data_IF_004568651225
#
_entry.id   IF_004568651225
#
_cell.length_a   1.000
_cell.length_b   1.000
_cell.length_c   1.000
_cell.angle_alpha   90.00
_cell.angle_beta   90.00
_cell.angle_gamma   90.00
#
_symmetry.space_group_name_H-M   'P 1'
#
loop_
_entity.id
_entity.type
_entity.pdbx_description
1 polymer ?
#
# COMPACT_ATOMS: atom_id res chain seq x y z
N UNK A 1 -10.00 5.10 6.81
CA UNK A 1 -9.93 5.75 5.24
C UNK A 1 -9.49 4.21 4.68
N UNK A 2 -10.23 4.03 4.32
CA UNK A 2 -10.75 3.05 3.46
C UNK A 2 -9.88 3.35 1.99
N UNK A 3 -8.79 2.83 1.66
CA UNK A 3 -7.97 2.82 0.58
C UNK A 3 -8.50 1.60 -0.47
N UNK A 4 -9.27 2.30 -1.33
CA UNK A 4 -9.94 1.11 -2.58
C UNK A 4 -8.81 1.34 -3.65
N UNK A 5 -8.39 0.01 -3.61
CA UNK A 5 -7.85 -0.62 -4.41
C UNK A 5 -8.42 -1.14 -5.59
N UNK A 6 -8.60 -0.08 -6.19
CA UNK A 6 -9.15 -0.18 -7.74
C UNK A 6 -8.25 -0.26 -8.85
N UNK A 7 -8.12 -1.77 -9.59
CA UNK A 7 -7.48 -2.22 -10.83
C UNK A 7 -6.57 -3.34 -10.35
N UNK A 8 -6.82 -4.47 -10.37
CA UNK A 8 -5.86 -5.81 -10.55
C UNK A 8 -5.79 -5.52 -11.70
N UNK A 9 -4.45 -4.84 -12.26
CA UNK A 9 -3.53 -4.76 -13.48
C UNK A 9 -2.18 -5.31 -12.67
N UNK A 10 -1.88 -6.85 -13.14
CA UNK A 10 -0.83 -7.95 -13.00
C UNK A 10 0.28 -6.68 -12.27
N UNK A 11 0.45 -7.36 -10.96
CA UNK A 11 1.77 -7.13 -10.16
C UNK A 11 3.01 -7.69 -10.10
N UNK A 12 2.62 -8.50 -11.21
CA UNK A 12 4.04 -9.52 -11.34
C UNK A 12 5.02 -9.12 -12.43
N UNK A 13 4.75 -7.89 -13.40
CA UNK A 13 5.30 -7.68 -14.56
C UNK A 13 5.92 -5.95 -14.30
N UNK A 14 5.32 -5.70 -13.33
CA UNK A 14 6.19 -4.00 -13.13
C UNK A 14 7.53 -3.97 -11.78
N UNK A 15 7.71 -5.34 -11.16
CA UNK A 15 8.35 -5.22 -9.85
C UNK A 15 10.24 -5.09 -10.36
N UNK A 16 10.30 -5.37 -11.59
CA UNK A 16 12.28 -5.28 -11.77
C UNK A 16 12.76 -3.85 -11.55
N UNK A 17 12.20 -2.11 -11.98
CA UNK A 17 12.93 -1.00 -11.95
C UNK A 17 12.19 -0.48 -11.31
N UNK A 18 11.35 -0.23 -10.50
CA UNK A 18 11.16 0.71 -9.43
C UNK A 18 11.87 0.61 -8.22
N UNK A 19 12.97 1.91 -8.47
CA UNK A 19 13.43 2.20 -7.39
C UNK A 19 12.58 3.20 -6.79
N UNK A 20 11.99 3.51 -5.20
CA UNK A 20 11.42 3.87 -4.51
C UNK A 20 11.72 5.31 -3.89
N UNK A 21 12.30 5.69 -5.50
CA UNK A 21 12.78 6.90 -5.41
C UNK A 21 11.41 8.79 -5.31
N UNK A 22 11.92 9.42 -4.10
CA UNK A 22 11.27 10.35 -4.27
C UNK A 22 11.78 11.20 -5.04
N UNK A 23 10.95 12.25 -5.14
CA UNK A 23 10.69 14.22 -6.65
C UNK A 23 12.32 14.45 -6.30
N UNK A 24 12.93 14.34 -5.05
CA UNK A 24 14.49 14.80 -4.93
C UNK A 24 15.47 13.77 -5.63
N UNK A 25 15.08 12.81 -5.64
CA UNK A 25 15.72 11.60 -6.03
C UNK A 25 15.70 11.73 -7.33
N UNK A 26 14.54 11.88 -8.19
CA UNK A 26 13.96 11.65 -9.30
C UNK A 26 14.64 12.80 -10.33
N UNK A 27 14.57 14.19 -9.39
CA UNK A 27 15.05 15.38 -9.87
C UNK A 27 16.06 15.48 -10.01
N UNK A 28 17.25 15.20 -9.07
CA UNK A 28 18.13 15.11 -8.84
C UNK A 28 19.45 14.33 -10.41
N UNK A 29 18.64 13.28 -10.27
CA UNK A 29 19.39 11.82 -11.46
C UNK A 29 18.87 12.63 -12.94
N UNK A 30 18.20 13.80 -13.08
CA UNK A 30 18.30 14.28 -14.03
C UNK A 30 19.74 15.37 -14.10
N UNK A 31 19.94 15.82 -13.44
CA UNK A 31 21.18 16.66 -13.44
C UNK A 31 22.69 16.25 -13.14
N UNK A 32 22.49 15.02 -12.24
CA UNK A 32 23.54 13.86 -12.46
C UNK A 32 24.15 13.37 -14.11
N UNK A 33 22.79 13.08 -14.64
CA UNK A 33 23.63 12.31 -16.32
C UNK A 33 23.72 13.93 -16.84
N UNK A 34 23.59 14.97 -16.72
CA UNK A 34 24.03 15.89 -17.53
C UNK A 34 25.69 16.01 -17.43
N UNK A 35 26.39 15.63 -16.55
CA UNK A 35 27.99 16.11 -16.37
C UNK A 35 28.24 14.65 -17.99
N UNK A 36 27.32 13.94 -18.43
CA UNK A 36 27.77 12.25 -19.33
C UNK A 36 27.34 13.17 -20.83
N UNK A 37 26.08 14.30 -21.13
CA UNK A 37 25.44 14.49 -22.51
C UNK A 37 24.99 15.52 -22.19
N UNK A 38 25.82 16.33 -23.20
CA UNK A 38 25.65 18.05 -23.49
C UNK A 38 23.94 17.88 -24.33
N UNK A 39 22.77 17.62 -23.91
CA UNK A 39 21.44 17.63 -24.41
C UNK A 39 20.70 18.43 -23.71
N UNK A 40 20.28 19.41 -23.63
CA UNK A 40 19.35 20.03 -22.52
C UNK A 40 17.90 19.72 -22.67
N UNK A 41 17.78 18.87 -22.14
CA UNK A 41 16.36 18.13 -21.86
C UNK A 41 15.11 19.05 -21.54
N UNK A 42 15.23 20.27 -20.77
CA UNK A 42 14.45 20.66 -20.63
C UNK A 42 13.38 21.30 -22.24
N UNK A 43 12.22 21.05 -22.20
CA UNK A 43 11.42 21.79 -23.56
C UNK A 43 10.71 22.70 -22.74
N UNK A 44 11.01 23.97 -22.93
CA UNK A 44 10.20 25.24 -22.35
C UNK A 44 8.50 24.77 -23.57
N UNK A 45 7.64 25.07 -23.54
CA UNK A 45 6.10 24.65 -24.35
C UNK A 45 5.86 26.12 -24.09
N UNK A 46 5.33 26.67 -24.86
CA UNK A 46 4.63 27.93 -24.52
C UNK A 46 3.26 27.75 -24.97
N UNK A 47 2.35 27.25 -24.17
CA UNK A 47 1.13 26.61 -23.93
C UNK A 47 0.01 27.91 -24.27
N UNK A 48 -0.68 27.36 -25.66
CA UNK A 48 -2.41 28.17 -25.40
C UNK A 48 -3.42 27.76 -24.47
N UNK A 49 -3.68 27.98 -23.84
CA UNK A 49 -5.35 27.55 -23.76
C UNK A 49 -6.28 27.46 -24.36
N UNK A 50 -7.18 26.17 -24.96
CA UNK A 50 -8.07 26.20 -25.54
C UNK A 50 -9.51 27.31 -26.22
N UNK A 51 -8.90 28.52 -25.99
CA UNK A 51 -9.74 29.68 -26.13
C UNK A 51 -9.07 30.81 -26.51
N UNK A 52 -8.91 31.44 -27.90
CA UNK A 52 -8.28 32.24 -28.31
C UNK A 52 -8.46 33.79 -27.22
N UNK A 53 -7.27 34.49 -27.11
CA UNK A 53 -6.85 35.61 -26.37
C UNK A 53 -6.65 35.32 -25.21
N UNK A 54 -5.91 34.49 -24.32
CA UNK A 54 -5.15 34.28 -23.39
C UNK A 54 -4.01 33.98 -23.52
N UNK A 55 -3.02 34.33 -22.22
CA UNK A 55 -1.84 34.34 -22.54
C UNK A 55 -0.65 33.04 -22.91
N UNK A 56 0.62 33.48 -23.65
CA UNK A 56 1.22 31.99 -23.64
C UNK A 56 1.86 32.01 -22.04
N UNK A 57 1.95 30.72 -21.51
CA UNK A 57 2.67 30.25 -20.36
C UNK A 57 3.56 30.07 -20.98
N UNK A 58 4.82 29.76 -20.53
CA UNK A 58 5.71 28.85 -20.17
C UNK A 58 6.05 27.86 -19.43
N UNK A 59 5.98 26.82 -19.67
CA UNK A 59 5.69 25.44 -19.31
C UNK A 59 6.84 24.43 -19.55
N UNK A 60 7.16 23.87 -18.19
CA UNK A 60 8.41 22.73 -18.30
C UNK A 60 8.06 21.44 -18.69
N UNK A 61 8.90 20.93 -19.49
CA UNK A 61 8.32 19.70 -19.72
C UNK A 61 9.61 18.38 -20.06
N UNK A 62 9.57 17.75 -18.87
CA UNK A 62 10.64 16.36 -19.03
C UNK A 62 10.03 15.10 -18.34
N UNK A 63 10.82 13.91 -18.83
CA UNK A 63 10.83 12.88 -18.35
C UNK A 63 10.36 12.74 -16.86
N UNK A 64 11.17 13.32 -16.16
CA UNK A 64 10.98 13.17 -14.68
C UNK A 64 10.60 14.07 -13.61
N UNK A 65 10.00 15.37 -14.32
CA UNK A 65 8.78 16.31 -14.15
C UNK A 65 7.48 15.24 -14.62
N UNK A 66 7.43 15.03 -15.61
CA UNK A 66 6.53 13.91 -15.43
C UNK A 66 5.97 13.02 -14.61
N UNK A 67 7.47 12.21 -14.63
CA UNK A 67 7.23 11.16 -13.61
C UNK A 67 7.14 11.85 -11.72
N UNK A 68 7.23 13.18 -11.47
CA UNK A 68 7.55 13.83 -10.25
C UNK A 68 5.67 14.17 -9.83
N UNK A 69 5.43 14.51 -11.37
CA UNK A 69 4.12 15.14 -11.31
C UNK A 69 2.83 13.52 -11.42
N UNK A 70 2.91 12.38 -11.66
CA UNK A 70 2.45 11.15 -11.33
C UNK A 70 2.30 10.88 -9.99
N UNK A 71 3.41 11.05 -9.46
CA UNK A 71 3.55 10.49 -7.86
C UNK A 71 3.02 12.19 -7.02
N UNK A 72 2.66 12.86 -7.45
CA UNK A 72 1.81 13.77 -6.62
C UNK A 72 0.61 13.83 -6.88
N UNK A 73 0.10 12.56 -8.02
CA UNK A 73 -1.32 12.37 -9.13
C UNK A 73 -1.60 13.84 -9.61
N UNK A 74 -0.20 14.22 -9.92
CA UNK A 74 -0.92 15.42 -11.48
C UNK A 74 -0.36 14.74 -12.66
N UNK A 75 -0.49 13.54 -12.89
CA UNK A 75 -0.13 12.84 -14.59
C UNK A 75 -1.36 12.96 -15.24
N UNK A 76 -1.64 14.19 -15.44
CA UNK A 76 -2.58 14.40 -16.35
C UNK A 76 -1.97 14.38 -18.14
N UNK A 77 -1.01 14.35 -18.14
CA UNK A 77 -0.21 14.61 -19.20
C UNK A 77 -1.08 14.01 -20.57
N UNK A 78 -1.61 12.79 -20.34
CA UNK A 78 -2.06 11.92 -21.00
C UNK A 78 -3.50 11.38 -21.77
N UNK A 79 -4.24 12.11 -20.69
CA UNK A 79 -5.69 11.77 -20.39
C UNK A 79 -6.52 12.95 -19.65
N UNK A 80 -7.19 13.28 -20.49
CA UNK A 80 -8.59 14.52 -20.26
C UNK A 80 -9.13 13.82 -19.49
N UNK A 81 -9.77 12.62 -19.46
CA UNK A 81 -10.52 11.59 -18.55
C UNK A 81 -9.93 11.31 -17.38
N UNK A 82 -8.94 11.21 -17.09
CA UNK A 82 -8.16 11.01 -15.68
C UNK A 82 -8.31 12.54 -15.03
N UNK A 83 -8.10 13.17 -15.53
CA UNK A 83 -8.14 14.61 -14.97
C UNK A 83 -9.67 14.93 -14.47
N UNK A 84 -10.60 14.90 -15.14
CA UNK A 84 -11.73 15.25 -14.73
C UNK A 84 -12.24 14.05 -14.23
N UNK A 85 -11.73 13.21 -13.89
CA UNK A 85 -12.22 12.22 -12.68
C UNK A 85 -11.55 12.15 -11.00
N UNK A 86 -10.19 12.94 -11.37
CA UNK A 86 -9.77 13.31 -10.25
C UNK A 86 -10.52 14.82 -9.62
N UNK A 87 -10.81 15.47 -10.79
CA UNK A 87 -11.44 16.95 -10.34
C UNK A 87 -12.70 16.46 -9.16
N UNK A 88 -13.61 15.58 -10.30
CA UNK A 88 -14.81 15.13 -9.62
C UNK A 88 -14.48 14.04 -8.51
N UNK A 89 -13.46 13.80 -8.14
CA UNK A 89 -13.62 13.37 -6.66
C UNK A 89 -12.78 14.46 -5.33
N UNK A 90 -12.38 15.37 -5.94
CA UNK A 90 -12.33 16.83 -5.09
C UNK A 90 -13.54 17.19 -4.95
N UNK A 91 -14.28 17.25 -5.87
CA UNK A 91 -15.89 17.93 -6.00
C UNK A 91 -16.67 16.92 -5.23
N UNK A 92 -16.47 15.75 -4.65
CA UNK A 92 -17.59 14.90 -4.19
C UNK A 92 -16.66 14.99 -2.58
N UNK A 93 -15.72 15.48 -2.73
CA UNK A 93 -14.93 15.35 -1.15
C UNK A 93 -15.09 17.04 -0.47
N UNK A 94 -15.83 18.14 -1.68
CA UNK A 94 -15.96 19.27 -1.16
C UNK A 94 -14.93 19.98 -0.76
N UNK A 95 -13.71 19.48 -2.14
CA UNK A 95 -12.56 20.68 -2.01
C UNK A 95 -12.65 21.72 -3.31
N UNK A 96 -13.76 22.46 -3.59
CA UNK A 96 -14.13 22.91 -4.77
C UNK A 96 -13.38 23.78 -5.07
N UNK A 97 -12.16 24.60 -3.98
CA UNK A 97 -11.34 25.63 -3.84
C UNK A 97 -9.90 25.23 -4.65
N UNK A 98 -9.65 24.02 -3.76
CA UNK A 98 -8.51 23.11 -4.27
C UNK A 98 -8.90 22.50 -6.19
N UNK A 99 -9.61 22.09 -6.55
CA UNK A 99 -10.03 21.89 -7.85
C UNK A 99 -10.12 22.81 -8.91
N UNK A 100 -10.51 23.74 -8.56
CA UNK A 100 -10.72 25.09 -9.46
C UNK A 100 -9.16 25.49 -9.36
N UNK A 101 -8.29 25.47 -8.49
CA UNK A 101 -7.03 25.97 -8.73
C UNK A 101 -6.25 25.13 -9.37
N UNK A 102 -6.04 23.71 -9.39
CA UNK A 102 -6.01 22.38 -9.95
C UNK A 102 -6.05 23.19 -11.92
N UNK A 103 -7.76 22.97 -11.52
CA UNK A 103 -7.78 23.02 -12.98
C UNK A 103 -7.83 24.86 -13.83
N UNK A 104 -6.90 25.78 -12.79
CA UNK A 104 -6.48 26.77 -13.42
C UNK A 104 -5.28 26.60 -13.55
N UNK A 105 -4.44 26.40 -13.18
CA UNK A 105 -2.92 25.43 -13.01
C UNK A 105 -2.82 25.03 -14.27
N UNK A 106 -3.40 24.34 -14.67
CA UNK A 106 -3.70 23.36 -15.92
C UNK A 106 -4.11 24.26 -17.26
N UNK A 107 -4.69 25.21 -16.78
CA UNK A 107 -4.68 26.88 -18.21
C UNK A 107 -6.25 26.15 -18.45
N UNK A 108 -7.25 25.42 -17.71
CA UNK A 108 -8.24 25.36 -18.01
C UNK A 108 -9.13 26.14 -17.04
N UNK A 109 -9.50 27.74 -17.48
CA UNK A 109 -10.15 28.42 -16.58
C UNK A 109 -11.63 28.21 -16.65
N UNK A 110 -11.68 27.72 -17.89
CA UNK A 110 -13.27 27.19 -18.05
C UNK A 110 -13.86 26.47 -16.96
N UNK A 111 -13.28 25.32 -16.58
CA UNK A 111 -13.37 24.16 -16.08
C UNK A 111 -13.11 25.16 -14.69
N UNK A 112 -12.29 25.65 -14.01
CA UNK A 112 -11.93 26.24 -12.70
C UNK A 112 -13.34 27.41 -12.98
N UNK A 113 -14.10 27.99 -13.45
CA UNK A 113 -14.97 28.80 -13.42
C UNK A 113 -16.41 27.97 -13.03
N UNK A 114 -16.46 27.25 -13.65
CA UNK A 114 -17.11 26.43 -13.52
C UNK A 114 -17.63 25.26 -12.51
N UNK A 115 -15.93 24.80 -11.80
CA UNK A 115 -16.03 24.30 -10.40
C UNK A 115 -16.39 25.31 -9.02
N UNK A 116 -15.77 26.34 -9.16
CA UNK A 116 -16.32 27.70 -7.86
C UNK A 116 -17.63 27.95 -8.27
N UNK A 117 -18.34 28.21 -9.59
CA UNK A 117 -19.99 28.18 -9.43
C UNK A 117 -20.44 27.10 -8.76
N UNK A 118 -20.34 25.99 -9.28
CA UNK A 118 -21.05 25.01 -8.86
C UNK A 118 -20.97 24.63 -7.20
N UNK A 119 -19.59 24.66 -6.68
CA UNK A 119 -19.31 24.49 -5.50
C UNK A 119 -19.76 26.05 -4.59
N UNK A 120 -19.92 27.34 -5.38
CA UNK A 120 -20.70 28.03 -4.50
C UNK A 120 -21.97 28.21 -4.50
N UNK A 121 -23.07 27.38 -5.36
CA UNK A 121 -24.11 27.09 -5.72
C UNK A 121 -24.66 26.19 -4.39
N UNK A 122 -24.12 25.39 -4.32
CA UNK A 122 -24.12 23.65 -3.16
C UNK A 122 -23.90 24.63 -1.98
N UNK A 123 -22.96 25.41 -1.36
CA UNK A 123 -23.17 26.04 -0.53
C UNK A 123 -23.63 27.10 0.18
N UNK A 124 -24.54 27.98 -1.14
CA UNK A 124 -25.32 28.97 -0.86
C UNK A 124 -26.94 28.13 -0.24
N UNK A 125 -27.22 27.01 -1.41
CA UNK A 125 -27.88 25.82 -0.68
C UNK A 125 -27.93 24.91 0.62
N UNK A 126 -26.64 25.49 1.03
CA UNK A 126 -26.80 24.69 2.50
C UNK A 126 -26.37 26.14 3.58
N UNK A 127 -26.83 27.23 3.51
CA UNK A 127 -26.72 28.64 3.92
C UNK A 127 -25.62 28.88 4.71
N UNK A 128 -24.63 28.24 4.13
CA UNK A 128 -23.05 28.43 4.86
C UNK A 128 -22.49 29.47 4.24
N UNK A 129 -22.84 30.55 5.35
CA UNK A 129 -22.47 31.88 5.48
C UNK A 129 -21.01 32.31 4.61
N UNK A 130 -20.92 32.84 3.71
CA UNK A 130 -19.47 33.59 3.36
C UNK A 130 -18.23 32.19 2.48
N UNK A 131 -18.92 31.99 1.13
CA UNK A 131 -17.96 31.49 0.56
C UNK A 131 -17.72 32.74 -0.52
N UNK A 132 -16.48 32.84 -0.60
CA UNK A 132 -15.24 33.59 -1.53
C UNK A 132 -15.29 32.84 -2.84
N UNK A 133 -16.23 32.03 -2.97
CA UNK A 133 -15.64 30.96 -4.25
C UNK A 133 -16.89 31.91 -5.53
N UNK A 134 -17.85 32.94 -5.48
CA UNK A 134 -18.28 33.49 -6.50
C UNK A 134 -17.74 34.97 -6.64
N UNK A 135 -17.24 35.87 -5.69
CA UNK A 135 -16.10 36.27 -5.66
C UNK A 135 -15.25 36.13 -6.89
N UNK A 136 -14.49 34.92 -6.74
CA UNK A 136 -13.24 34.57 -7.28
C UNK A 136 -13.58 33.97 -8.74
N UNK A 137 -15.14 33.59 -8.86
CA UNK A 137 -15.44 32.82 -10.14
C UNK A 137 -15.56 34.37 -10.76
N UNK A 138 -16.01 35.17 -10.69
CA UNK A 138 -16.51 36.63 -11.23
C UNK A 138 -15.00 37.14 -11.75
N UNK A 139 -14.46 37.13 -10.84
CA UNK A 139 -12.76 37.92 -11.38
C UNK A 139 -11.68 36.95 -12.37
N UNK A 140 -12.21 35.71 -12.28
CA UNK A 140 -11.46 34.89 -12.99
C UNK A 140 -12.35 34.69 -14.59
N UNK A 141 -13.81 34.90 -14.44
CA UNK A 141 -14.71 34.76 -15.80
C UNK A 141 -14.01 36.32 -16.33
N UNK A 142 -13.75 37.68 -15.67
CA UNK A 142 -12.84 39.03 -16.05
C UNK A 142 -12.06 38.39 -16.93
N UNK A 143 -11.26 37.85 -16.66
CA UNK A 143 -9.47 38.11 -16.69
C UNK A 143 -9.56 38.20 -18.30
N UNK A 144 -8.80 39.46 -18.61
CA UNK A 144 -8.90 39.81 -19.94
C UNK A 144 -7.30 39.54 -20.34
N UNK A 145 -6.64 39.44 -21.58
CA UNK A 145 -5.36 39.47 -21.75
C UNK A 145 -4.75 41.32 -21.94
N UNK A 146 -5.47 41.90 -21.89
CA UNK A 146 -5.19 43.18 -21.70
C UNK A 146 -5.13 43.93 -20.11
N UNK A 147 -4.09 44.24 -20.29
CA UNK A 147 -2.95 44.39 -18.91
C UNK A 147 -3.98 45.46 -18.11
N UNK A 148 -4.96 45.40 -17.71
CA UNK A 148 -5.71 46.27 -16.83
C UNK A 148 -4.85 46.57 -15.47
N UNK A 149 -3.88 47.54 -15.14
CA UNK A 149 -3.24 47.36 -13.95
C UNK A 149 -4.14 47.57 -12.66
N UNK A 150 -5.56 48.17 -12.95
CA UNK A 150 -6.00 48.41 -12.23
C UNK A 150 -6.92 47.07 -11.75
N UNK A 151 -7.15 46.26 -12.54
CA UNK A 151 -7.31 44.33 -12.18
C UNK A 151 -6.53 43.86 -11.25
N UNK A 152 -5.10 43.87 -11.71
CA UNK A 152 -4.13 43.34 -10.85
C UNK A 152 -3.96 43.83 -9.58
N UNK A 153 -4.42 45.08 -9.48
CA UNK A 153 -4.02 45.68 -8.30
C UNK A 153 -5.50 45.45 -7.55
N UNK A 154 -6.70 45.31 -7.97
CA UNK A 154 -7.56 45.08 -7.18
C UNK A 154 -7.82 43.77 -7.01
N UNK A 155 -6.69 42.58 -7.66
CA UNK A 155 -6.86 41.07 -6.87
C UNK A 155 -5.92 40.80 -5.93
N UNK A 156 -5.01 41.73 -6.17
CA UNK A 156 -3.77 41.95 -5.20
C UNK A 156 -4.36 42.28 -3.85
N UNK A 157 -5.37 43.63 -4.04
CA UNK A 157 -5.88 43.81 -2.62
C UNK A 157 -6.95 42.76 -1.78
N UNK A 158 -7.83 42.57 -2.73
CA UNK A 158 -8.50 41.22 -2.84
C UNK A 158 -7.95 39.88 -1.80
N UNK A 159 -6.84 39.44 -2.30
CA UNK A 159 -5.30 38.02 -2.23
C UNK A 159 -5.86 37.99 -0.50
N UNK A 160 -5.18 39.38 -0.02
CA UNK A 160 -5.02 39.37 1.25
C UNK A 160 -6.63 38.95 2.30
N UNK A 161 -7.73 39.07 1.65
CA UNK A 161 -9.21 39.34 2.40
C UNK A 161 -9.31 37.55 1.82
N UNK A 162 -8.94 36.47 1.14
CA UNK A 162 -9.15 35.53 0.84
C UNK A 162 -8.73 33.91 2.42
N UNK A 163 -9.52 33.24 2.83
CA UNK A 163 -9.07 33.26 3.64
C UNK A 163 -8.55 31.52 3.29
N UNK A 164 -8.73 31.09 2.05
CA UNK A 164 -8.83 29.76 1.37
C UNK A 164 -7.15 29.95 0.72
N UNK A 165 -5.94 29.08 1.29
CA UNK A 165 -4.89 29.27 0.42
C UNK A 165 -4.82 28.67 -1.33
N UNK A 166 -5.59 27.80 -1.79
CA UNK A 166 -6.32 27.84 -2.76
C UNK A 166 -6.55 29.04 -3.77
N UNK A 167 -7.61 29.53 -3.25
CA UNK A 167 -8.06 30.98 -4.06
C UNK A 167 -6.82 32.13 -3.89
N UNK A 168 -6.36 32.00 -2.93
CA UNK A 168 -4.79 33.28 -2.55
C UNK A 168 -3.93 32.69 -4.12
N UNK A 169 -3.45 31.35 -4.00
CA UNK A 169 -2.33 30.90 -5.30
C UNK A 169 -3.05 30.58 -6.38
N UNK A 170 -4.75 30.51 -6.56
CA UNK A 170 -5.56 31.26 -7.74
C UNK A 170 -5.34 32.16 -8.49
N UNK A 171 -5.15 33.51 -7.77
CA UNK A 171 -5.37 34.55 -7.35
C UNK A 171 -3.22 35.44 -7.88
N UNK A 172 -2.41 34.72 -7.29
CA UNK A 172 -1.31 34.92 -6.99
C UNK A 172 -0.83 34.06 -8.86
N UNK A 173 -1.14 33.14 -9.26
CA UNK A 173 -1.03 32.66 -10.71
C UNK A 173 -1.53 33.65 -11.80
N UNK A 174 -2.50 34.27 -11.17
CA UNK A 174 -3.17 34.89 -12.69
C UNK A 174 -2.09 36.10 -12.30
N UNK A 175 -2.36 37.28 -11.32
CA UNK A 175 -1.51 38.16 -11.69
C UNK A 175 -0.45 37.77 -11.83
N UNK A 176 0.56 36.95 -11.77
CA UNK A 176 2.03 36.83 -11.94
C UNK A 176 2.38 36.33 -13.50
N UNK A 177 1.13 35.97 -13.98
CA UNK A 177 1.08 34.78 -15.50
C UNK A 177 2.26 35.57 -16.33
N UNK A 178 2.07 36.84 -16.00
CA UNK A 178 3.07 37.36 -17.40
C UNK A 178 4.44 37.95 -17.35
N UNK A 179 4.97 38.16 -15.61
CA UNK A 179 6.70 38.03 -15.25
C UNK A 179 6.99 36.60 -15.47
N UNK A 180 6.77 35.89 -15.47
CA UNK A 180 6.91 34.24 -15.31
C UNK A 180 7.88 34.21 -13.71
N UNK A 181 7.85 35.39 -13.25
CA UNK A 181 8.23 34.60 -11.25
C UNK A 181 6.63 33.97 -10.89
N UNK A 182 7.02 32.77 -10.77
CA UNK A 182 5.94 32.33 -9.58
C UNK A 182 6.25 32.76 -7.92
N UNK A 183 6.91 33.17 -7.33
CA UNK A 183 7.37 32.78 -6.81
C UNK A 183 6.51 33.40 -5.81
N UNK A 184 5.61 34.18 -5.91
CA UNK A 184 4.09 34.51 -4.98
C UNK A 184 3.16 33.22 -4.95
N UNK A 185 3.26 32.21 -5.71
CA UNK A 185 2.91 31.14 -5.39
C UNK A 185 2.63 30.07 -4.94
N UNK A 186 4.72 30.13 -4.74
CA UNK A 186 5.45 29.09 -4.63
C UNK A 186 5.79 28.73 -2.93
N UNK A 187 6.07 30.20 -2.64
CA UNK A 187 6.90 31.30 -1.36
C UNK A 187 5.81 31.52 -0.44
N UNK A 188 4.82 32.25 -0.76
CA UNK A 188 4.15 33.34 -0.42
C UNK A 188 3.05 32.35 0.83
N UNK A 189 2.88 30.98 0.56
CA UNK A 189 1.62 29.83 0.56
C UNK A 189 1.89 29.12 1.16
N UNK A 190 2.90 28.65 2.03
CA UNK A 190 2.95 27.38 2.51
C UNK A 190 2.08 26.76 3.05
N UNK A 191 0.56 26.97 3.48
CA UNK A 191 -0.62 26.46 3.63
C UNK A 191 -1.10 25.14 2.58
N UNK A 192 0.03 26.04 1.27
CA UNK A 192 -1.08 25.11 0.10
C UNK A 192 -0.71 23.46 0.49
N UNK A 193 -1.06 21.83 0.04
CA UNK A 193 -0.53 21.13 0.35
C UNK A 193 0.95 20.42 -0.23
N UNK A 194 1.35 19.96 0.04
CA UNK A 194 3.34 19.51 0.06
C UNK A 194 3.02 19.53 -1.53
N UNK A 195 2.14 18.51 -2.23
CA UNK A 195 1.96 17.27 -2.90
C UNK A 195 1.59 18.70 -4.52
N UNK A 196 0.75 19.69 -4.16
CA UNK A 196 0.66 20.51 -5.12
C UNK A 196 1.33 21.49 -5.47
N UNK A 197 1.69 21.82 -4.63
CA UNK A 197 3.29 22.56 -4.51
C UNK A 197 4.55 22.04 -5.34
N UNK A 198 5.33 21.30 -5.30
CA UNK A 198 5.96 20.03 -6.07
C UNK A 198 5.37 19.79 -7.08
N UNK A 199 3.81 19.97 -6.86
CA UNK A 199 3.64 19.67 -8.70
C UNK A 199 3.39 21.19 -9.69
N UNK A 200 3.35 22.06 -8.74
CA UNK A 200 3.18 23.30 -9.57
C UNK A 200 4.46 23.74 -10.10
N UNK A 201 5.35 23.47 -9.34
CA UNK A 201 6.67 23.97 -8.99
C UNK A 201 7.21 22.94 -10.58
N UNK A 202 7.22 21.96 -10.43
CA UNK A 202 7.59 21.06 -11.83
C UNK A 202 7.09 21.33 -13.36
N UNK A 203 5.83 22.26 -13.40
CA UNK A 203 5.32 23.04 -14.26
C UNK A 203 5.70 24.04 -14.86
N UNK A 204 6.38 24.84 -14.03
CA UNK A 204 6.38 26.30 -14.01
C UNK A 204 7.95 26.67 -13.66
N UNK A 205 8.88 26.17 -12.83
CA UNK A 205 9.85 26.37 -12.31
C UNK A 205 10.98 25.71 -13.67
N UNK A 206 11.92 26.54 -14.16
CA UNK A 206 13.18 26.42 -14.89
C UNK A 206 13.87 25.65 -13.72
N UNK A 207 14.98 24.13 -14.01
CA UNK A 207 15.99 23.36 -13.85
C UNK A 207 16.41 24.33 -12.43
N UNK A 208 17.16 25.24 -12.53
CA UNK A 208 17.69 25.72 -11.43
C UNK A 208 17.07 26.29 -10.37
N UNK A 209 15.90 27.21 -10.30
CA UNK A 209 15.13 27.25 -9.30
C UNK A 209 14.64 25.95 -8.69
N UNK A 210 14.06 24.91 -9.57
CA UNK A 210 13.11 23.95 -9.17
C UNK A 210 14.39 23.32 -8.16
N UNK A 211 15.88 22.82 -8.31
CA UNK A 211 16.50 21.95 -7.67
C UNK A 211 16.77 22.93 -6.29
N UNK A 212 17.08 24.50 -6.19
CA UNK A 212 16.76 25.47 -5.10
C UNK A 212 15.68 25.42 -4.33
N UNK A 213 14.53 25.20 -5.28
CA UNK A 213 13.10 24.72 -4.25
C UNK A 213 13.10 23.69 -3.29
N UNK A 214 13.10 22.47 -4.09
CA UNK A 214 13.19 21.10 -3.64
C UNK A 214 13.85 20.68 -2.91
N UNK A 215 15.54 21.10 -2.89
CA UNK A 215 16.46 20.70 -1.91
C UNK A 215 16.40 21.56 -0.13
N UNK A 216 15.92 22.49 -0.22
CA UNK A 216 15.43 23.23 0.95
C UNK A 216 14.22 22.41 1.66
N UNK A 217 13.14 22.56 0.54
CA UNK A 217 11.76 21.73 1.30
C UNK A 217 11.99 20.32 1.64
N UNK A 218 13.15 19.70 1.01
CA UNK A 218 12.80 18.07 1.69
C UNK A 218 13.99 18.05 2.71
N UNK A 219 14.68 19.05 3.21
CA UNK A 219 15.94 19.28 4.51
C UNK A 219 14.44 19.30 5.41
N UNK A 220 13.71 20.72 5.60
CA UNK A 220 12.76 21.03 6.04
C UNK A 220 11.44 19.73 6.43
N UNK A 221 11.27 19.29 5.40
CA UNK A 221 10.06 17.72 6.06
C UNK A 221 10.92 16.69 6.74
N UNK A 222 12.20 16.76 6.41
CA UNK A 222 12.89 15.82 6.89
C UNK A 222 13.15 16.02 8.74
N UNK A 223 13.53 17.66 9.07
CA UNK A 223 13.87 18.39 10.15
C UNK A 223 12.94 18.29 10.90
N UNK A 224 10.99 18.63 10.60
CA UNK A 224 9.86 18.51 11.15
C UNK A 224 9.67 17.34 11.29
N UNK A 225 9.98 16.41 10.58
CA UNK A 225 9.36 14.62 10.56
C UNK A 225 7.79 15.11 9.74
N UNK A 226 7.60 15.46 8.80
CA UNK A 226 6.24 15.04 8.41
C UNK A 226 6.11 14.07 7.28
N UNK A 227 5.12 13.33 7.25
CA UNK A 227 5.09 12.13 6.23
C UNK A 227 4.77 12.91 5.53
N UNK A 228 4.31 13.45 4.79
CA UNK A 228 4.01 14.33 3.06
C UNK A 228 5.11 14.24 2.83
N UNK A 229 6.26 14.48 3.62
CA UNK A 229 7.99 14.18 2.85
C UNK A 229 8.37 12.98 1.95
N UNK A 230 7.62 11.77 2.80
CA UNK A 230 7.85 10.84 1.67
C UNK A 230 7.72 10.63 -0.04
N UNK A 231 6.90 12.14 -0.17
CA UNK A 231 6.66 12.09 -1.54
C UNK A 231 8.36 12.72 -2.26
N UNK A 232 8.52 13.47 -1.58
CA UNK A 232 9.95 14.11 -1.61
C UNK A 232 11.07 13.05 -1.81
N UNK A 233 11.29 12.70 -0.31
CA UNK A 233 12.36 11.23 -0.14
C UNK A 233 12.26 10.07 -1.10
N UNK A 234 11.25 9.89 -0.80
CA UNK A 234 10.76 8.28 -1.46
C UNK A 234 10.94 7.71 -0.30
N UNK A 235 10.78 6.00 -0.47
CA UNK A 235 11.75 5.10 0.67
C UNK A 235 13.32 4.92 0.29
N UNK A 236 13.75 6.00 0.54
CA UNK A 236 15.69 5.87 0.78
C UNK A 236 16.33 6.38 1.94
N UNK A 237 17.12 6.83 1.93
CA UNK A 237 17.97 6.57 3.21
C UNK A 237 17.54 8.13 3.57
N UNK A 238 17.21 8.93 2.93
CA UNK A 238 16.98 10.06 3.10
C UNK A 238 14.99 10.27 3.93
N UNK A 239 14.42 8.99 3.41
CA UNK A 239 13.22 8.55 4.08
C UNK A 239 12.85 7.96 5.28
N UNK A 240 13.90 6.99 5.37
CA UNK A 240 14.45 6.93 6.83
C UNK A 240 14.51 7.95 8.05
N UNK A 241 15.45 8.96 7.56
CA UNK A 241 15.88 9.93 8.08
C UNK A 241 14.63 10.60 8.53
N UNK A 242 12.97 10.95 7.70
CA UNK A 242 11.59 11.66 7.94
C UNK A 242 11.26 10.91 8.57
N UNK A 243 11.12 9.70 8.42
CA UNK A 243 10.42 8.64 9.56
C UNK A 243 11.40 7.99 10.62
N UNK A 244 12.40 8.48 11.10
CA UNK A 244 12.61 8.50 12.44
C UNK A 244 12.77 9.85 13.07
N UNK A 245 12.64 10.85 12.17
CA UNK A 245 12.24 12.19 13.30
C UNK A 245 10.73 11.83 13.70
N UNK A 246 10.01 10.95 12.50
CA UNK A 246 8.52 11.45 12.85
C UNK A 246 8.54 10.59 14.37
N UNK A 247 9.14 9.43 14.55
CA UNK A 247 9.24 8.65 15.24
C UNK A 247 9.42 9.04 16.56
N UNK A 248 10.62 9.76 16.46
CA UNK A 248 11.77 10.49 17.51
C UNK A 248 9.98 11.83 18.26
N UNK A 249 9.59 12.20 17.34
CA UNK A 249 8.30 13.20 17.98
C UNK A 249 7.40 12.62 18.82
N UNK A 250 6.72 11.70 17.90
CA UNK A 250 5.26 11.14 18.08
C UNK A 250 5.03 9.85 18.77
N UNK A 251 6.74 8.85 18.86
CA UNK A 251 6.45 7.67 19.54
C UNK A 251 5.78 6.61 18.45
N UNK A 252 5.04 6.86 17.35
CA UNK A 252 4.26 6.04 16.20
C UNK A 252 4.96 5.29 15.61
N UNK A 253 5.56 3.83 16.05
CA UNK A 253 6.20 2.98 15.41
C UNK A 253 5.39 2.44 14.51
N UNK A 254 4.24 2.06 14.73
CA UNK A 254 2.90 1.22 14.22
C UNK A 254 3.37 2.07 12.48
N UNK A 255 2.56 3.55 12.30
CA UNK A 255 2.56 4.06 10.86
C UNK A 255 4.05 3.67 10.42
N UNK A 256 5.64 4.20 11.13
CA UNK A 256 6.45 3.65 10.38
C UNK A 256 7.27 2.12 10.20
N UNK A 257 6.90 1.43 10.74
CA UNK A 257 6.71 -0.12 10.57
C UNK A 257 5.64 -0.39 9.64
N UNK A 258 4.70 -0.18 9.54
CA UNK A 258 3.64 -0.40 8.32
C UNK A 258 4.19 0.14 7.02
N UNK A 259 4.26 1.69 7.25
CA UNK A 259 5.02 2.15 5.59
C UNK A 259 6.18 1.40 5.15
N UNK A 260 7.74 1.38 6.31
CA UNK A 260 8.25 0.47 5.72
C UNK A 260 7.83 -1.04 5.34
N UNK A 261 7.50 -1.71 5.80
CA UNK A 261 6.53 -2.95 5.54
C UNK A 261 6.12 -3.03 4.16
N UNK A 262 5.67 -2.48 3.86
CA UNK A 262 4.76 -2.01 2.41
C UNK A 262 5.63 -0.92 1.40
N UNK A 263 5.87 -0.19 1.50
CA UNK A 263 6.93 0.55 1.16
C UNK A 263 8.38 0.50 0.50
N UNK A 264 9.14 -0.42 1.00
CA UNK A 264 10.43 -0.63 0.94
C UNK A 264 11.03 -2.13 0.54
N UNK A 265 11.99 -1.48 -0.19
CA UNK A 265 12.41 -2.85 -1.22
C UNK A 265 13.38 -3.71 -0.30
N UNK A 266 13.79 -4.96 -0.60
CA UNK A 266 14.19 -5.66 0.19
C UNK A 266 15.89 -5.40 0.39
N UNK A 267 16.38 -4.50 -0.55
CA UNK A 267 17.67 -3.95 -0.25
C UNK A 267 18.00 -2.89 1.31
N UNK A 268 16.59 -2.56 1.62
CA UNK A 268 17.32 -1.64 2.64
C UNK A 268 16.50 -1.87 3.86
N UNK A 269 15.47 -3.30 3.76
CA UNK A 269 14.62 -4.12 4.17
C UNK A 269 15.92 -4.36 5.94
N UNK A 270 17.06 -4.91 5.69
CA UNK A 270 18.33 -5.11 6.70
C UNK A 270 18.60 -3.79 7.49
N UNK A 271 18.45 -3.14 7.11
CA UNK A 271 18.80 -1.74 7.82
C UNK A 271 19.02 -1.66 9.28
N UNK A 272 19.12 -1.70 10.46
CA UNK A 272 19.18 -2.09 11.93
C UNK A 272 18.14 -1.35 12.41
N UNK A 273 18.03 -0.20 12.11
CA UNK A 273 16.76 1.03 12.64
C UNK A 273 15.64 0.57 12.14
N UNK A 274 15.41 -0.32 11.11
CA UNK A 274 14.43 -0.67 10.70
C UNK A 274 13.83 -1.69 11.34
N UNK A 275 14.32 -3.09 11.01
CA UNK A 275 14.41 -3.97 12.35
C UNK A 275 13.80 -3.60 13.80
N UNK A 276 14.85 -2.96 14.30
CA UNK A 276 14.52 -2.14 15.78
C UNK A 276 13.31 -1.57 15.72
N UNK A 277 12.81 -0.91 14.72
CA UNK A 277 11.25 -0.56 14.59
C UNK A 277 9.92 -1.46 14.42
N UNK A 278 10.46 -2.48 13.78
CA UNK A 278 9.39 -3.41 13.47
C UNK A 278 9.26 -4.31 14.55
N UNK A 279 10.82 -4.77 15.41
CA UNK A 279 10.36 -5.88 16.90
C UNK A 279 9.77 -4.90 17.72
N UNK A 280 10.12 -3.64 17.71
CA UNK A 280 9.41 -3.06 18.71
C UNK A 280 8.19 -2.95 19.02
N UNK A 281 7.55 -2.83 17.48
CA UNK A 281 5.97 -2.90 17.17
C UNK A 281 5.62 -4.23 17.49
N UNK A 282 6.31 -5.53 16.97
CA UNK A 282 6.32 -6.83 17.41
C UNK A 282 5.96 -6.88 18.73
N UNK A 283 7.07 -6.21 19.62
CA UNK A 283 6.83 -6.29 21.05
C UNK A 283 5.42 -5.14 21.77
N UNK A 284 5.27 -4.69 21.14
CA UNK A 284 4.28 -3.81 21.34
C UNK A 284 3.03 -4.76 21.45
N UNK A 285 2.56 -5.36 20.14
CA UNK A 285 1.75 -6.00 19.52
C UNK A 285 1.28 -7.57 20.77
N UNK A 286 2.65 -8.26 20.98
CA UNK A 286 2.94 -9.01 21.98
C UNK A 286 2.67 -8.77 23.46
N UNK A 287 2.63 -8.01 23.78
CA UNK A 287 1.93 -7.19 25.33
C UNK A 287 0.90 -6.76 25.26
N UNK A 288 0.09 -6.77 24.15
CA UNK A 288 -1.29 -6.26 24.27
C UNK A 288 -2.15 -7.68 23.71
N UNK A 289 -1.30 -8.84 23.64
CA UNK A 289 -1.48 -9.97 23.37
C UNK A 289 -2.62 -10.01 22.14
N UNK A 290 -2.46 -9.13 21.17
CA UNK A 290 -3.10 -9.10 19.72
C UNK A 290 -2.13 -10.14 19.08
N UNK A 291 -2.31 -11.33 19.30
CA UNK A 291 -1.20 -12.12 18.73
C UNK A 291 -1.66 -12.72 17.05
N UNK A 292 -3.27 -12.26 16.41
CA UNK A 292 -3.61 -12.20 15.22
C UNK A 292 -3.04 -10.89 14.58
N UNK A 293 -2.57 -9.54 15.22
CA UNK A 293 -2.08 -8.68 14.30
C UNK A 293 -0.34 -9.25 14.28
N UNK A 294 -0.24 -9.25 15.27
CA UNK A 294 1.41 -9.41 14.96
C UNK A 294 1.69 -10.80 13.71
N UNK A 295 0.56 -12.11 13.69
CA UNK A 295 0.66 -12.43 12.75
C UNK A 295 0.37 -12.44 11.00
N UNK A 296 -0.53 -11.52 11.23
CA UNK A 296 -0.88 -10.63 10.07
C UNK A 296 0.27 -10.31 9.71
N UNK A 297 1.29 -9.08 10.36
CA UNK A 297 2.23 -8.15 10.62
C UNK A 297 3.64 -9.14 9.61
N UNK A 298 3.37 -9.98 10.38
CA UNK A 298 4.69 -11.27 10.15
C UNK A 298 4.59 -11.96 8.69
N UNK A 299 3.21 -12.25 8.51
CA UNK A 299 3.30 -12.31 7.11
C UNK A 299 2.99 -11.49 6.08
N UNK A 300 2.99 -10.07 6.11
CA UNK A 300 3.14 -9.20 5.38
C UNK A 300 4.56 -9.42 5.24
N UNK A 301 5.64 -8.89 6.29
CA UNK A 301 6.63 -8.98 5.96
C UNK A 301 7.52 -9.92 5.36
N UNK A 302 6.95 -11.22 5.61
CA UNK A 302 7.24 -11.95 4.75
C UNK A 302 6.80 -12.37 2.92
N UNK A 303 5.88 -11.92 3.00
CA UNK A 303 5.18 -11.73 1.55
C UNK A 303 6.12 -10.55 0.76
N UNK A 304 6.71 -9.39 1.18
CA UNK A 304 7.82 -8.56 0.84
C UNK A 304 9.24 -8.88 1.01
N UNK A 305 9.43 -9.67 1.91
CA UNK A 305 11.10 -10.53 1.60
C UNK A 305 10.81 -11.60 0.67
N UNK A 306 11.87 -11.57 -0.74
CA UNK A 306 12.27 -13.01 -1.03
C UNK A 306 13.33 -13.90 -0.42
N UNK A 307 12.89 -13.89 0.70
CA UNK A 307 13.66 -14.17 1.62
C UNK A 307 13.36 -15.96 1.89
N UNK A 308 14.69 -16.98 2.07
CA UNK A 308 13.78 -18.16 2.13
C UNK A 308 13.23 -18.57 3.91
N UNK A 309 12.44 -19.37 3.83
CA UNK A 309 11.29 -19.61 4.64
C UNK A 309 12.04 -19.73 5.70
N UNK A 310 11.50 -19.57 7.23
CA UNK A 310 12.03 -19.85 8.27
C UNK A 310 12.37 -21.46 8.84
N UNK A 311 13.27 -21.69 8.86
CA UNK A 311 13.52 -22.67 9.20
C UNK A 311 12.44 -23.72 9.77
N UNK A 312 11.41 -25.02 9.35
CA UNK A 312 10.61 -25.43 10.26
C UNK A 312 10.99 -26.08 11.48
N UNK A 313 10.35 -25.66 12.83
CA UNK A 313 10.88 -25.53 13.94
C UNK A 313 9.98 -27.01 14.44
N UNK A 314 8.76 -27.34 13.68
CA UNK A 314 8.04 -28.58 14.38
C UNK A 314 7.49 -28.90 13.22
N UNK A 315 8.08 -30.88 13.18
CA UNK A 315 7.50 -31.83 11.96
C UNK A 315 6.41 -32.98 12.67
N UNK A 316 5.42 -33.09 12.14
CA UNK A 316 4.39 -33.99 12.31
C UNK A 316 4.95 -36.07 12.42
N UNK A 317 5.42 -36.28 13.03
CA UNK A 317 6.10 -37.92 13.45
C UNK A 317 4.63 -38.90 13.71
N UNK A 318 5.16 -39.83 13.06
CA UNK A 318 4.33 -41.32 13.33
C UNK A 318 4.63 -41.59 14.27
N UNK A 319 3.07 -42.29 15.46
CA UNK A 319 3.42 -42.62 16.35
C UNK A 319 4.13 -43.88 16.89
N UNK A 320 4.15 -45.09 15.35
CA UNK A 320 4.35 -46.30 15.27
C UNK A 320 6.12 -46.33 14.93
N UNK A 321 6.09 -45.73 13.88
CA UNK A 321 7.98 -45.15 13.65
C UNK A 321 8.98 -44.39 13.79
N UNK A 322 8.19 -43.50 14.05
CA UNK A 322 8.57 -42.31 14.98
C UNK A 322 9.47 -41.33 13.24
N UNK A 323 9.10 -41.68 12.03
CA UNK A 323 9.46 -40.97 11.17
C UNK A 323 8.62 -40.19 11.10
N UNK A 324 9.07 -38.83 10.69
CA UNK A 324 8.60 -37.71 9.75
C UNK A 324 7.14 -38.17 8.86
N UNK A 325 6.33 -37.79 9.20
CA UNK A 325 5.13 -37.90 7.96
C UNK A 325 4.93 -36.70 7.10
N UNK A 326 6.45 -36.46 6.68
CA UNK A 326 6.70 -35.44 5.93
C UNK A 326 5.49 -35.39 4.27
N UNK A 327 4.80 -34.76 4.34
CA UNK A 327 3.84 -34.64 3.17
C UNK A 327 4.51 -33.83 1.90
N UNK A 328 5.63 -33.26 2.13
CA UNK A 328 6.57 -33.14 0.92
C UNK A 328 7.09 -33.61 0.05
N UNK A 329 6.78 -33.76 -1.19
CA UNK A 329 7.38 -34.85 -2.30
C UNK A 329 9.10 -33.52 -2.44
N UNK A 330 9.67 -33.21 -1.28
CA UNK A 330 11.07 -32.44 -1.29
C UNK A 330 12.06 -33.70 -1.00
N UNK A 331 11.66 -34.27 -0.70
CA UNK A 331 12.99 -35.55 -0.37
C UNK A 331 14.16 -36.27 -1.19
N UNK A 332 13.09 -35.59 -2.67
CA UNK A 332 13.72 -35.71 -3.84
C UNK A 332 14.31 -34.93 -5.10
N UNK A 333 14.64 -33.67 -3.94
CA UNK A 333 15.64 -32.84 -4.91
C UNK A 333 16.71 -32.27 -3.62
N UNK A 334 17.77 -32.93 -3.09
CA UNK A 334 18.95 -32.59 -3.06
C UNK A 334 19.44 -32.07 -4.08
N UNK A 335 20.12 -30.96 -4.36
CA UNK A 335 20.50 -29.87 -5.58
C UNK A 335 21.70 -30.88 -6.00
N UNK A 336 22.26 -31.72 -5.78
CA UNK A 336 23.98 -32.36 -5.85
C UNK A 336 23.60 -34.20 -6.66
N UNK A 337 22.42 -33.98 -6.61
CA UNK A 337 22.52 -35.84 -6.68
C UNK A 337 22.05 -35.90 -8.23
N UNK A 338 23.37 -36.08 -9.15
CA UNK A 338 23.74 -36.33 -10.54
C UNK A 338 23.23 -37.67 -10.99
N UNK A 339 22.13 -38.23 -10.12
CA UNK A 339 21.56 -39.50 -10.52
C UNK A 339 20.16 -39.89 -9.83
N UNK A 340 19.02 -39.64 -10.90
CA UNK A 340 17.58 -40.27 -10.65
C UNK A 340 17.48 -41.18 -10.63
N UNK A 341 17.32 -42.07 -10.07
CA UNK A 341 17.07 -43.45 -10.05
C UNK A 341 15.45 -43.06 -10.91
N UNK A 342 15.29 -43.42 -12.24
CA UNK A 342 13.65 -44.45 -12.72
C UNK A 342 13.10 -44.71 -11.68
N UNK A 343 11.95 -44.30 -11.21
CA UNK A 343 11.13 -45.86 -10.36
C UNK A 343 10.56 -45.89 -11.33
N UNK A 344 10.28 -47.44 -11.04
CA UNK A 344 9.41 -48.02 -12.00
C UNK A 344 7.99 -47.67 -12.07
N UNK A 345 7.41 -47.71 -13.18
CA UNK A 345 6.15 -47.21 -13.68
C UNK A 345 5.05 -48.11 -13.04
N UNK A 346 5.24 -49.37 -12.04
CA UNK A 346 4.10 -50.19 -11.18
C UNK A 346 4.53 -49.04 -9.93
N UNK A 347 5.29 -48.18 -9.38
CA UNK A 347 4.75 -47.00 -8.31
C UNK A 347 4.74 -46.23 -8.58
N UNK A 348 4.20 -45.50 -9.71
CA UNK A 348 3.43 -44.39 -10.46
C UNK A 348 2.19 -44.76 -9.98
N UNK A 349 1.60 -45.94 -10.44
CA UNK A 349 0.51 -46.76 -10.14
C UNK A 349 -0.32 -46.71 -8.74
N UNK A 350 0.47 -46.84 -7.61
CA UNK A 350 0.70 -46.74 -6.10
C UNK A 350 0.18 -45.57 -5.94
N UNK A 351 1.27 -44.62 -6.05
CA UNK A 351 0.74 -43.23 -5.70
C UNK A 351 -0.83 -42.36 -5.68
N UNK A 352 -1.35 -42.40 -6.95
CA UNK A 352 -2.49 -42.16 -7.69
C UNK A 352 -3.61 -43.04 -7.05
N UNK A 353 -3.69 -44.34 -6.21
CA UNK A 353 -4.29 -45.19 -5.19
C UNK A 353 -4.20 -45.13 -3.83
N UNK A 354 -3.20 -44.78 -3.51
CA UNK A 354 -2.48 -44.22 -2.36
C UNK A 354 -3.57 -43.79 -1.25
N UNK A 355 -4.21 -45.02 -0.46
CA UNK A 355 -5.10 -44.59 0.67
C UNK A 355 -4.08 -43.85 1.76
N UNK A 356 -4.55 -42.64 1.79
CA UNK A 356 -4.25 -41.26 2.73
C UNK A 356 -4.24 -41.66 4.24
N UNK A 357 -5.35 -42.74 4.69
CA UNK A 357 -5.36 -43.55 6.11
C UNK A 357 -4.33 -43.89 6.22
N UNK A 358 -3.03 -43.70 5.80
CA UNK A 358 -1.80 -44.78 6.27
C UNK A 358 -0.59 -44.05 6.37
N UNK A 359 0.49 -44.44 7.18
CA UNK A 359 1.75 -43.52 7.36
C UNK A 359 2.65 -44.57 6.02
N UNK A 360 3.11 -43.41 5.25
CA UNK A 360 3.89 -43.68 3.74
C UNK A 360 5.06 -44.06 4.14
N UNK A 361 5.64 -44.40 5.54
CA UNK A 361 7.13 -44.89 6.04
C UNK A 361 6.57 -46.14 6.50
N UNK A 362 5.15 -46.89 7.32
CA UNK A 362 5.51 -47.97 7.83
C UNK A 362 3.90 -49.11 7.36
N UNK A 363 2.94 -48.00 6.98
CA UNK A 363 1.95 -48.49 6.30
C UNK A 363 0.71 -49.08 7.12
N UNK A 364 1.10 -48.52 8.75
CA UNK A 364 -0.31 -48.32 9.51
C UNK A 364 -1.24 -46.89 9.34
N UNK A 365 -2.18 -47.11 9.98
CA UNK A 365 -2.75 -46.78 9.75
C UNK A 365 -2.69 -45.25 10.70
N UNK A 366 -3.25 -44.33 10.24
CA UNK A 366 -3.14 -42.84 10.90
C UNK A 366 -4.29 -42.81 12.00
N UNK A 367 -3.81 -41.55 12.54
CA UNK A 367 -4.66 -41.66 13.78
C UNK A 367 -6.08 -41.18 13.44
N UNK A 368 -7.31 -41.76 14.57
CA UNK A 368 -8.74 -41.48 13.96
C UNK A 368 -9.24 -40.18 14.70
N UNK A 369 -9.77 -39.67 13.90
CA UNK A 369 -10.43 -37.96 14.62
C UNK A 369 -11.48 -38.77 15.77
N UNK A 370 -11.33 -38.42 16.78
CA UNK A 370 -12.21 -38.57 18.38
C UNK A 370 -13.95 -38.44 18.01
N UNK A 371 -14.19 -37.79 16.90
CA UNK A 371 -15.58 -37.42 17.21
C UNK A 371 -16.19 -38.31 15.60
N UNK A 372 -15.94 -38.09 14.30
CA UNK A 372 -15.96 -38.58 13.24
C UNK A 372 -15.37 -40.06 12.48
N UNK A 373 -14.13 -40.30 13.46
CA UNK A 373 -13.66 -41.56 13.59
C UNK A 373 -13.06 -41.78 11.69
N UNK A 374 -12.74 -40.82 11.26
CA UNK A 374 -12.16 -41.17 10.05
C UNK A 374 -10.70 -40.96 10.66
N UNK A 375 -9.73 -41.33 9.86
CA UNK A 375 -8.19 -40.82 9.66
C UNK A 375 -8.07 -39.74 9.53
N UNK A 376 -7.44 -39.05 9.86
CA UNK A 376 -6.62 -37.69 10.46
C UNK A 376 -5.48 -37.71 9.43
N UNK A 377 -5.94 -37.30 8.20
CA UNK A 377 -5.60 -37.39 7.04
C UNK A 377 -5.18 -35.75 6.20
N UNK A 378 -3.71 -35.21 5.83
CA UNK A 378 -4.10 -34.53 5.09
C UNK A 378 -4.63 -34.07 3.79
N UNK A 379 -5.79 -33.93 3.74
CA UNK A 379 -6.59 -33.66 2.88
C UNK A 379 -6.15 -32.73 1.59
N UNK A 380 -5.07 -33.37 0.52
CA UNK A 380 -4.35 -32.90 -0.60
C UNK A 380 -5.25 -32.92 -1.69
N UNK A 381 -6.36 -33.69 -1.94
CA UNK A 381 -7.20 -34.16 -2.86
C UNK A 381 -8.40 -33.22 -3.15
N UNK A 382 -8.98 -32.39 -2.53
CA UNK A 382 -10.08 -31.55 -3.00
C UNK A 382 -9.49 -30.39 -3.58
N UNK A 383 -9.07 -30.29 -4.18
CA UNK A 383 -8.81 -28.96 -5.39
C UNK A 383 -9.78 -29.29 -6.49
N UNK A 384 -10.61 -28.29 -7.06
CA UNK A 384 -11.20 -28.31 -8.19
C UNK A 384 -10.23 -29.24 -9.12
N UNK A 385 -10.81 -29.46 -10.00
CA UNK A 385 -9.82 -30.32 -11.46
C UNK A 385 -9.85 -29.32 -12.36
N UNK A 386 -9.17 -28.10 -11.90
CA UNK A 386 -8.89 -27.10 -13.08
C UNK A 386 -7.46 -26.63 -12.80
N UNK A 387 -6.71 -27.75 -13.26
CA UNK A 387 -5.26 -27.77 -14.90
C UNK A 387 -4.41 -28.36 -14.74
N UNK A 388 -4.06 -28.96 -15.58
CA UNK A 388 -2.89 -29.83 -15.86
C UNK A 388 -1.89 -29.10 -15.26
N UNK A 389 -0.71 -30.00 -14.44
CA UNK A 389 0.26 -30.22 -14.08
C UNK A 389 0.59 -29.01 -12.85
N UNK A 390 -0.22 -29.41 -11.82
CA UNK A 390 -0.19 -28.33 -10.05
C UNK A 390 0.84 -29.45 -9.46
N UNK A 391 1.76 -29.05 -9.83
CA UNK A 391 3.48 -29.15 -9.14
C UNK A 391 2.96 -29.27 -7.37
N UNK A 392 3.46 -30.47 -6.81
CA UNK A 392 3.05 -30.86 -5.59
C UNK A 392 3.96 -29.49 -4.77
N UNK A 393 4.98 -29.11 -5.12
CA UNK A 393 5.98 -27.72 -4.38
C UNK A 393 4.95 -26.45 -4.07
N UNK A 394 3.98 -26.13 -4.43
CA UNK A 394 3.21 -25.08 -4.22
C UNK A 394 2.28 -25.26 -2.79
N UNK A 395 2.36 -26.45 -1.56
CA UNK A 395 1.49 -26.64 -0.80
C UNK A 395 2.09 -25.49 0.39
N UNK A 396 3.64 -25.07 0.35
CA UNK A 396 4.25 -24.37 1.57
C UNK A 396 4.74 -23.48 1.13
N UNK A 397 4.76 -23.06 -0.06
CA UNK A 397 5.57 -21.69 -0.75
C UNK A 397 4.59 -20.90 -1.42
N UNK A 398 4.25 -19.60 -0.65
CA UNK A 398 3.56 -18.22 -1.29
C UNK A 398 2.87 -17.86 -2.34
N UNK A 399 2.40 -18.85 -2.35
CA UNK A 399 0.72 -18.10 -2.96
C UNK A 399 -0.50 -18.21 -2.49
N UNK A 400 -0.87 -17.17 -1.68
CA UNK A 400 -1.82 -17.26 -1.26
C UNK A 400 -3.18 -16.39 -2.13
N UNK A 401 -4.07 -17.55 -3.24
CA UNK A 401 -4.75 -17.56 -4.00
C UNK A 401 -5.99 -16.32 -2.86
N UNK A 402 -6.04 -15.29 -3.05
CA UNK A 402 -6.89 -14.96 -2.36
C UNK A 402 -8.02 -13.99 -3.52
N UNK A 403 -8.99 -15.00 -3.13
CA UNK A 403 -10.32 -14.49 -3.99
C UNK A 403 -11.11 -13.40 -2.73
N UNK A 404 -11.16 -12.04 -3.68
CA UNK A 404 -12.07 -10.99 -3.02
C UNK A 404 -12.80 -11.34 -3.58
N UNK A 405 -14.03 -11.70 -2.68
CA UNK A 405 -15.45 -11.65 -3.08
C UNK A 405 -16.15 -10.51 -1.61
N UNK A 406 -16.31 -9.14 -1.89
CA UNK A 406 -16.81 -8.42 -0.97
C UNK A 406 -16.09 -7.74 0.04
N UNK A 407 -15.21 -7.66 -0.31
CA UNK A 407 -14.29 -7.00 1.56
C UNK A 407 -13.73 -7.73 2.50
N UNK A 408 -14.45 -8.50 2.65
CA UNK A 408 -13.40 -9.44 3.77
C UNK A 408 -12.19 -10.33 3.13
N UNK A 409 -11.47 -10.36 4.16
CA UNK A 409 -10.13 -11.29 3.72
C UNK A 409 -10.64 -12.77 4.16
N UNK A 410 -10.94 -13.67 3.51
CA UNK A 410 -11.57 -15.18 3.97
C UNK A 410 -10.24 -15.70 3.72
N UNK A 411 -9.02 -15.87 4.99
CA UNK A 411 -8.42 -17.00 4.69
C UNK A 411 -9.20 -18.12 4.35
N UNK A 412 -8.56 -19.45 3.31
CA UNK A 412 -9.24 -20.50 3.15
C UNK A 412 -10.09 -21.56 4.63
N UNK A 413 -10.73 -20.90 4.74
CA UNK A 413 -11.50 -21.66 6.50
C UNK A 413 -11.58 -23.38 5.79
N UNK A 414 -11.69 -23.49 4.78
CA UNK A 414 -11.58 -25.45 4.40
C UNK A 414 -10.46 -25.90 4.34
N UNK A 415 -9.03 -24.90 4.36
CA UNK A 415 -7.84 -25.82 4.96
C UNK A 415 -7.53 -26.06 6.62
N UNK A 416 -8.39 -24.80 6.93
CA UNK A 416 -8.01 -25.31 8.82
C UNK A 416 -8.98 -26.79 8.91
N UNK A 417 -9.95 -26.65 8.29
CA UNK A 417 -10.93 -27.33 8.94
C UNK A 417 -10.54 -28.68 9.43
N UNK A 418 -9.54 -30.06 8.14
CA UNK A 418 -8.91 -30.77 8.53
C UNK A 418 -7.30 -30.67 8.55
N UNK A 419 -7.58 -29.89 9.39
CA UNK A 419 -5.90 -29.87 9.97
C UNK A 419 -5.85 -30.99 11.45
N UNK A 420 -5.06 -31.22 12.42
CA UNK A 420 -4.71 -31.96 12.77
C UNK A 420 -4.84 -30.92 14.10
N UNK A 421 -5.91 -31.49 14.92
CA UNK A 421 -5.88 -30.59 16.85
C UNK A 421 -6.06 -31.70 18.12
N UNK A 422 -4.73 -31.32 18.67
CA UNK A 422 -4.75 -32.43 19.47
C UNK A 422 -4.35 -31.90 20.94
N UNK A 423 -4.91 -32.17 21.74
CA UNK A 423 -4.26 -32.26 23.22
C UNK A 423 -3.01 -32.71 23.92
N UNK A 424 -2.36 -31.75 24.38
CA UNK A 424 -1.01 -32.31 24.47
C UNK A 424 -0.62 -33.06 25.78
N UNK A 425 -1.86 -32.94 26.39
CA UNK A 425 -1.81 -33.81 28.01
C UNK A 425 -2.41 -35.56 27.75
N UNK A 426 -3.58 -35.50 27.04
CA UNK A 426 -4.11 -36.49 26.67
C UNK A 426 -3.74 -37.36 25.71
N UNK A 427 -3.51 -36.67 24.71
CA UNK A 427 -2.69 -37.00 22.98
C UNK A 427 -3.90 -37.28 22.24
N UNK A 428 -5.16 -36.90 22.54
CA UNK A 428 -6.64 -37.02 21.63
C UNK A 428 -6.74 -36.38 21.27
N UNK A 429 -7.08 -36.14 20.00
CA UNK A 429 -7.58 -35.05 19.37
C UNK A 429 -8.39 -35.36 17.73
N UNK A 430 -8.40 -34.61 16.92
CA UNK A 430 -9.52 -34.88 15.65
C UNK A 430 -9.01 -33.79 14.88
N UNK A 431 -10.44 -33.66 13.48
CA UNK A 431 -10.05 -32.46 12.66
C UNK A 431 -10.66 -30.75 12.93
N UNK A 432 -9.82 -29.94 13.45
CA UNK A 432 -9.94 -28.67 14.03
C UNK A 432 -11.51 -28.55 14.25
N UNK A 433 -12.24 -28.54 12.96
CA UNK A 433 -13.96 -27.95 13.43
C UNK A 433 -14.25 -29.30 14.40
N UNK A 434 -14.28 -30.46 14.37
CA UNK A 434 -15.02 -30.87 14.90
C UNK A 434 -14.65 -30.85 16.43
N UNK A 435 -13.29 -30.75 16.41
CA UNK A 435 -12.76 -30.55 18.26
C UNK A 435 -13.23 -28.85 18.25
N UNK A 436 -13.54 -27.93 17.37
CA UNK A 436 -14.28 -26.84 17.95
C UNK A 436 -15.47 -26.73 18.14
N UNK A 437 -16.34 -27.24 17.41
CA UNK A 437 -17.85 -27.77 17.42
C UNK A 437 -18.14 -28.64 18.66
N UNK A 438 -17.11 -29.23 19.09
CA UNK A 438 -17.01 -30.32 20.38
C UNK A 438 -16.95 -29.28 21.93
N UNK A 439 -15.85 -28.39 21.77
CA UNK A 439 -15.15 -27.41 22.85
C UNK A 439 -16.19 -26.31 23.18
N UNK A 440 -17.08 -26.36 21.76
CA UNK A 440 -18.45 -25.33 22.01
C UNK A 440 -19.08 -25.31 23.34
N UNK A 441 -19.76 -26.44 23.49
CA UNK A 441 -20.45 -27.23 24.59
C UNK A 441 -19.75 -28.07 25.39
N UNK A 442 -18.23 -28.42 25.62
CA UNK A 442 -17.64 -29.18 26.56
C UNK A 442 -16.49 -28.90 27.27
N UNK A 443 -16.01 -29.21 27.90
CA UNK A 443 -14.92 -28.89 28.66
C UNK A 443 -13.57 -30.06 29.03
N UNK A 444 -14.47 -31.03 28.74
CA UNK A 444 -13.60 -32.68 28.49
C UNK A 444 -13.76 -33.03 27.32
N UNK A 445 -12.65 -34.06 27.46
CA UNK A 445 -12.21 -34.98 26.07
C UNK A 445 -13.39 -35.93 25.46
N UNK A 446 -13.37 -35.57 23.87
CA UNK A 446 -14.18 -36.79 23.50
C UNK A 446 -13.98 -37.88 23.38
N UNK A 447 -13.13 -38.06 23.77
CA UNK A 447 -13.01 -39.81 24.18
C UNK A 447 -13.63 -40.38 25.21
N UNK A 448 -14.36 -41.48 25.04
CA UNK A 448 -15.00 -42.36 26.55
C UNK A 448 -13.40 -42.47 27.13
N UNK A 449 -13.86 -42.81 28.68
CA UNK A 449 -13.39 -42.99 29.93
C UNK A 449 -11.75 -41.66 29.62
N UNK A 450 -12.11 -40.88 29.13
CA UNK A 450 -10.41 -39.76 28.91
C UNK A 450 -11.31 -38.78 30.23
N UNK A 451 -10.95 -38.78 31.55
CA UNK A 451 -11.31 -37.50 32.24
C UNK A 451 -10.67 -36.10 32.01
N UNK A 452 -9.71 -35.85 30.93
CA UNK A 452 -9.27 -35.20 30.52
C UNK A 452 -10.05 -33.82 29.88
N UNK A 453 -10.10 -32.56 31.26
CA UNK A 453 -10.72 -31.33 30.53
C UNK A 453 -9.68 -30.43 29.69
N UNK A 454 -9.60 -30.76 28.51
CA UNK A 454 -8.86 -30.16 27.67
C UNK A 454 -9.13 -29.21 27.41
N UNK A 455 -10.46 -28.56 27.25
CA UNK A 455 -11.12 -27.10 27.34
C UNK A 455 -10.30 -26.33 27.96
N UNK A 456 -10.27 -26.67 29.34
CA UNK A 456 -9.39 -25.79 30.59
C UNK A 456 -8.11 -25.50 30.37
N UNK A 457 -7.42 -26.46 29.90
CA UNK A 457 -5.83 -26.26 29.47
C UNK A 457 -5.12 -25.68 28.40
N UNK A 458 -6.09 -25.29 27.61
CA UNK A 458 -5.82 -24.20 26.44
C UNK A 458 -5.96 -23.05 26.90
N UNK A 459 -4.75 -22.10 27.15
CA UNK A 459 -4.67 -21.06 27.84
C UNK A 459 -5.09 -20.01 26.58
N UNK A 460 -4.79 -20.21 25.44
CA UNK A 460 -5.95 -19.51 24.28
C UNK A 460 -6.91 -19.30 24.04
N UNK A 461 -7.94 -20.29 24.93
CA UNK A 461 -9.22 -20.57 24.60
C UNK A 461 -10.07 -20.06 26.27
N UNK A 462 -9.07 -19.40 26.76
CA UNK A 462 -9.74 -18.63 28.26
C UNK A 462 -9.60 -17.60 27.71
N UNK A 463 -8.49 -16.59 26.57
CA UNK A 463 -8.80 -15.36 26.33
C UNK A 463 -10.10 -14.99 25.16
N UNK A 464 -10.65 -15.96 24.39
CA UNK A 464 -11.13 -15.68 23.50
C UNK A 464 -12.38 -15.42 24.52
N UNK A 465 -13.05 -16.68 25.52
CA UNK A 465 -14.18 -16.35 26.04
C UNK A 465 -14.53 -15.15 27.15
N UNK A 466 -13.65 -15.00 27.55
CA UNK A 466 -13.45 -13.41 28.06
C UNK A 466 -13.57 -12.30 27.28
N UNK A 467 -13.27 -12.47 26.16
CA UNK A 467 -13.27 -10.99 25.52
C UNK A 467 -14.98 -10.90 24.61
N UNK A 468 -15.80 -12.33 24.23
CA UNK A 468 -17.10 -12.12 24.13
C UNK A 468 -18.32 -11.87 25.55
N UNK A 469 -17.54 -11.78 26.75
CA UNK A 469 -18.67 -11.17 27.96
C UNK A 469 -17.67 -9.77 28.28
N UNK A 470 -17.84 -9.01 27.69
CA UNK A 470 -17.28 -7.72 28.21
C UNK A 470 -17.95 -6.56 26.71
#
# INVERSE_FOLDING_TARGET
>A
MQFNYASKTRIGELRKDYRFEGVNSIINREFSNKKVHSDQTEKSVMVKPDAGSRPKVKRYTSSCRSLAMKLCNWGFSDSAKNRKEYLSRLEANDEFERAAAISLFNLDMKTAVETLSRGAMIRDAREESKSNLHLVAMALSGYTNDKRAFWTKMCNDYRSMLLHPYLRAAFAFITSYDGGKFDDVIWTEPDLQLRDRIAFACMFLDDETLQNYVAPLTYEVISTGNLEGIILTGFTTDGLKLLQKFVDKTGDIQTASLAVIHGIPSAISNNERVLSWIESYREFLDRLELWHYRCKLDILRKRNRHTTPPPQTAFLSCNNCSKPINLTASDFTSPNAKYVPRIPIALQKQIKNASFDRCRNCGKALPKCAICLRNMCLDIDRLPNDTKSANILMFFGSHTDIDVDGGKVMYPKKRFNSWFSWCQSCRHGGHATHMESWFANHNECPVQDCNCSCSARDSSFFAIKMCDQV
#
